data_IF_327631378146
#
_entry.id   IF_327631378146
#
_cell.length_a   1.000
_cell.length_b   1.000
_cell.length_c   1.000
_cell.angle_alpha   90.00
_cell.angle_beta   90.00
_cell.angle_gamma   90.00
#
_symmetry.space_group_name_H-M   'P 1'
#
loop_
_entity.id
_entity.type
_entity.pdbx_description
1 polymer ?
#
# COMPACT_ATOMS: atom_id res chain seq x y z
N UNK A 1 37.89 -6.99 -24.23
CA UNK A 1 38.71 -7.31 -22.78
C UNK A 1 37.76 -6.95 -21.80
N UNK A 2 36.77 -7.75 -20.88
CA UNK A 2 36.15 -6.74 -20.06
C UNK A 2 36.74 -6.98 -18.98
N UNK A 3 36.55 -5.55 -18.47
CA UNK A 3 37.32 -4.91 -17.06
C UNK A 3 36.58 -5.02 -16.12
N UNK A 4 36.88 -6.30 -15.02
CA UNK A 4 36.81 -6.53 -14.24
C UNK A 4 36.56 -5.08 -12.90
N UNK A 5 36.85 -3.64 -13.21
CA UNK A 5 37.02 -2.41 -12.58
C UNK A 5 35.34 -2.42 -12.56
N UNK A 6 34.99 -2.23 -13.78
CA UNK A 6 33.76 -1.79 -13.76
C UNK A 6 32.43 -2.45 -12.69
N UNK A 7 32.49 -3.58 -12.07
CA UNK A 7 31.53 -4.03 -11.37
C UNK A 7 30.70 -3.53 -10.73
N UNK A 8 31.82 -2.58 -9.62
CA UNK A 8 31.88 -1.64 -8.53
C UNK A 8 30.72 -0.27 -8.54
N UNK A 9 30.50 0.59 -9.95
CA UNK A 9 29.87 1.74 -9.71
C UNK A 9 28.56 1.70 -9.38
N UNK A 10 28.12 0.59 -8.40
CA UNK A 10 26.73 0.96 -8.34
C UNK A 10 26.78 1.86 -6.90
N UNK A 11 26.32 3.24 -6.95
CA UNK A 11 26.17 4.33 -6.02
C UNK A 11 25.65 3.33 -4.84
N UNK A 12 26.45 3.87 -3.40
CA UNK A 12 26.23 3.19 -2.18
C UNK A 12 24.88 3.12 -1.61
N UNK A 13 23.89 1.84 -1.49
CA UNK A 13 23.07 2.16 -1.10
C UNK A 13 22.67 2.87 0.17
N UNK A 14 22.64 3.91 0.04
CA UNK A 14 22.06 4.98 1.24
C UNK A 14 21.22 3.93 1.83
N UNK A 15 21.30 3.80 3.13
CA UNK A 15 20.64 3.64 4.30
C UNK A 15 19.37 4.56 4.39
N UNK A 16 17.94 3.66 4.13
CA UNK A 16 16.75 5.07 3.83
C UNK A 16 16.74 5.46 5.63
N UNK A 17 16.61 6.66 5.84
CA UNK A 17 16.59 7.12 7.10
C UNK A 17 15.54 6.79 8.00
N UNK A 18 15.50 6.26 9.21
CA UNK A 18 14.59 5.95 10.41
C UNK A 18 13.02 6.38 9.98
N UNK A 19 12.73 7.30 9.66
CA UNK A 19 11.45 7.86 9.69
C UNK A 19 11.28 6.92 7.82
N UNK A 20 11.58 6.92 7.13
CA UNK A 20 11.42 6.44 5.52
C UNK A 20 11.47 4.46 5.94
N UNK A 21 12.59 4.22 6.78
CA UNK A 21 12.09 2.92 7.53
C UNK A 21 10.79 2.29 7.80
N UNK A 22 10.31 2.91 9.51
CA UNK A 22 9.15 3.13 9.64
C UNK A 22 8.05 3.12 8.66
N UNK A 23 7.69 3.87 7.76
CA UNK A 23 7.20 4.17 7.05
C UNK A 23 6.75 2.87 5.47
N UNK A 24 7.89 2.59 5.51
CA UNK A 24 7.80 1.48 4.50
C UNK A 24 7.30 0.01 5.36
N UNK A 25 7.85 -0.12 6.68
CA UNK A 25 6.69 -1.00 7.46
C UNK A 25 5.31 -0.49 7.85
N UNK A 26 4.89 0.09 7.88
CA UNK A 26 4.27 0.43 8.60
C UNK A 26 2.87 0.03 6.97
N UNK A 27 3.20 0.34 5.85
CA UNK A 27 2.51 0.22 4.62
C UNK A 27 2.61 -1.19 3.96
N UNK A 28 3.65 -1.70 4.39
CA UNK A 28 3.57 -2.89 4.23
C UNK A 28 2.84 -3.96 5.29
N UNK A 29 2.85 -3.80 6.58
CA UNK A 29 2.06 -3.72 7.57
C UNK A 29 0.53 -3.87 6.95
N UNK A 30 0.10 -3.21 6.38
CA UNK A 30 -1.17 -2.77 5.77
C UNK A 30 -1.35 -3.50 4.60
N UNK A 31 -0.35 -3.54 3.67
CA UNK A 31 -0.67 -3.99 2.38
C UNK A 31 -1.02 -5.34 2.94
N UNK A 32 -0.32 -6.85 3.71
CA UNK A 32 -0.53 -7.63 4.37
C UNK A 32 -1.56 -7.75 5.09
N UNK A 33 -2.67 -6.77 6.01
CA UNK A 33 -4.05 -6.96 6.52
C UNK A 33 -4.67 -7.15 5.14
N UNK A 34 -4.85 -6.08 3.89
CA UNK A 34 -5.02 -5.96 3.18
C UNK A 34 -5.45 -7.45 2.05
N UNK A 35 -3.96 -7.99 1.91
CA UNK A 35 -4.35 -9.58 1.07
C UNK A 35 -4.70 -10.03 1.95
N UNK A 36 -4.82 -10.30 3.33
CA UNK A 36 -5.40 -11.07 3.97
C UNK A 36 -7.18 -11.38 4.43
N UNK A 37 -7.80 -9.71 3.83
CA UNK A 37 -8.76 -9.61 3.60
C UNK A 37 -9.25 -9.99 2.08
N UNK A 38 -8.27 -9.81 1.61
CA UNK A 38 -8.65 -10.12 -0.22
C UNK A 38 -8.73 -11.50 -0.56
N UNK A 39 -7.69 -12.29 0.51
CA UNK A 39 -8.17 -13.73 0.56
C UNK A 39 -9.02 -14.92 0.57
N UNK A 40 -10.15 -14.05 1.31
CA UNK A 40 -11.24 -14.23 1.67
C UNK A 40 -12.43 -13.97 0.17
N UNK A 41 -11.53 -13.29 -0.79
CA UNK A 41 -12.51 -12.80 -1.56
C UNK A 41 -12.67 -13.80 -2.75
N UNK A 42 -13.82 -14.46 -2.97
CA UNK A 42 -13.82 -15.00 -4.43
C UNK A 42 -13.88 -14.15 -5.85
N UNK A 43 -14.06 -14.57 -6.76
CA UNK A 43 -13.95 -13.50 -8.11
C UNK A 43 -15.47 -13.83 -8.34
N UNK A 44 -16.55 -13.04 -8.63
CA UNK A 44 -17.88 -12.95 -8.81
C UNK A 44 -18.04 -12.98 -10.70
N UNK A 45 -18.16 -13.48 -11.15
CA UNK A 45 -18.42 -13.48 -12.77
C UNK A 45 -20.00 -12.24 -12.83
N UNK A 46 -20.77 -12.27 -11.86
CA UNK A 46 -22.06 -11.31 -11.99
C UNK A 46 -22.17 -10.26 -11.02
N UNK A 47 -20.30 -9.93 -10.50
CA UNK A 47 -20.62 -8.92 -9.59
C UNK A 47 -20.73 -7.92 -10.89
N UNK A 48 -21.74 -7.20 -10.07
CA UNK A 48 -22.15 -5.17 -11.00
C UNK A 48 -21.03 -4.97 -10.31
N UNK A 49 -20.67 -3.60 -11.74
CA UNK A 49 -19.96 -2.88 -11.30
C UNK A 49 -20.52 -1.82 -11.34
N UNK A 50 -20.39 -1.05 -10.18
CA UNK A 50 -21.36 0.48 -10.22
C UNK A 50 -20.15 1.44 -10.66
N UNK A 51 -20.30 2.40 -11.62
CA UNK A 51 -19.70 3.22 -12.01
C UNK A 51 -19.54 4.58 -10.76
N UNK A 52 -20.20 4.47 -10.28
CA UNK A 52 -20.06 5.58 -9.48
C UNK A 52 -20.30 5.15 -8.05
N UNK A 53 -19.45 5.88 -6.85
CA UNK A 53 -19.29 5.07 -5.68
C UNK A 53 -19.80 6.39 -4.39
N UNK A 54 -21.10 5.75 -3.93
CA UNK A 54 -21.65 6.82 -3.08
C UNK A 54 -21.20 7.12 -2.04
N UNK A 55 -19.83 7.72 -2.05
CA UNK A 55 -19.34 8.27 -0.58
C UNK A 55 -19.94 9.24 0.52
N UNK A 56 -21.24 9.49 -0.18
CA UNK A 56 -21.66 10.41 1.53
C UNK A 56 -21.51 9.54 2.52
N UNK A 57 -22.32 8.60 2.55
CA UNK A 57 -22.34 7.73 3.68
C UNK A 57 -20.54 7.36 4.68
N UNK A 58 -19.98 7.46 3.75
CA UNK A 58 -18.57 7.41 4.54
C UNK A 58 -18.30 8.94 5.47
N UNK A 59 -18.21 9.93 4.77
CA UNK A 59 -18.43 10.83 4.57
C UNK A 59 -19.21 11.39 5.71
N UNK A 60 -20.11 11.34 6.27
CA UNK A 60 -21.20 12.03 7.26
C UNK A 60 -20.51 10.75 8.71
N UNK A 61 -20.22 9.27 8.61
CA UNK A 61 -19.72 8.68 9.64
C UNK A 61 -18.73 9.22 10.56
N UNK A 62 -17.57 9.63 9.26
CA UNK A 62 -16.00 10.45 9.82
C UNK A 62 -16.25 11.93 10.38
N UNK A 63 -17.68 12.20 10.34
CA UNK A 63 -17.96 13.27 10.99
C UNK A 63 -18.33 13.51 11.99
N UNK A 64 -19.52 12.30 12.24
CA UNK A 64 -19.94 12.14 13.52
C UNK A 64 -19.26 11.54 14.72
N UNK A 65 -17.90 10.66 13.95
CA UNK A 65 -16.74 9.82 14.83
C UNK A 65 -15.92 10.70 15.40
N UNK A 66 -15.52 12.54 14.88
CA UNK A 66 -15.33 13.65 15.14
C UNK A 66 -15.59 14.09 16.39
N UNK A 67 -16.93 14.15 16.06
CA UNK A 67 -17.77 15.11 17.00
C UNK A 67 -18.04 14.57 18.41
N UNK A 68 -17.89 13.27 18.85
CA UNK A 68 -17.99 12.27 19.51
C UNK A 68 -16.54 12.02 20.26
#
# INVERSE_FOLDING_TARGET
MYDPAERNKWPPRTQPAEDERLARLEKTARLKRLRSYASWLAPDAYAQFHDEIDCSALIEESRSLRLA
#
